data_IF_567269297282
#
_entry.id   IF_567269297282
#
_cell.length_a   1.000
_cell.length_b   1.000
_cell.length_c   1.000
_cell.angle_alpha   90.00
_cell.angle_beta   90.00
_cell.angle_gamma   90.00
#
_symmetry.space_group_name_H-M   'P 1'
#
loop_
_entity.id
_entity.type
_entity.pdbx_description
1 polymer ?
#
# COMPACT_ATOMS: atom_id res chain seq x y z
N UNK A 1 0.64 -2.12 -14.73
CA UNK A 1 -0.78 -2.02 -13.57
C UNK A 1 -0.85 -3.51 -13.18
N UNK A 2 -0.19 -4.75 -13.97
CA UNK A 2 -0.60 -6.23 -13.60
C UNK A 2 0.73 -6.37 -12.08
N UNK A 3 2.23 -5.86 -12.40
CA UNK A 3 3.02 -6.71 -11.95
C UNK A 3 3.28 -5.76 -10.52
N UNK A 4 2.30 -4.75 -10.51
CA UNK A 4 2.56 -3.59 -9.24
C UNK A 4 1.31 -4.32 -8.24
N UNK A 5 0.33 -4.77 -8.63
CA UNK A 5 -0.92 -5.77 -8.09
C UNK A 5 -0.15 -7.06 -8.13
N UNK A 6 0.65 -7.92 -8.88
CA UNK A 6 1.23 -9.26 -8.72
C UNK A 6 2.01 -8.89 -7.38
N UNK A 7 3.11 -7.52 -6.92
CA UNK A 7 4.11 -7.64 -6.00
C UNK A 7 3.54 -7.11 -4.74
N UNK A 8 2.18 -6.45 -4.53
CA UNK A 8 1.59 -6.42 -3.68
C UNK A 8 0.29 -7.74 -3.17
N UNK A 9 0.57 -8.51 -4.11
CA UNK A 9 -0.75 -10.04 -4.13
C UNK A 9 0.40 -10.58 -3.27
N UNK A 10 2.23 -10.52 -3.54
CA UNK A 10 2.62 -11.65 -3.36
C UNK A 10 3.48 -10.75 -1.76
N UNK A 11 3.30 -10.08 -1.55
CA UNK A 11 3.32 -9.39 0.02
C UNK A 11 2.37 -9.69 0.86
N UNK A 12 1.35 -9.63 0.19
CA UNK A 12 -0.14 -9.77 0.81
C UNK A 12 -0.25 -11.23 0.99
N UNK A 13 0.59 -12.14 0.16
CA UNK A 13 0.24 -13.82 0.04
C UNK A 13 1.42 -14.08 0.88
N UNK A 14 2.53 -13.44 0.87
CA UNK A 14 3.73 -14.14 1.92
C UNK A 14 3.03 -13.47 3.75
N UNK A 15 2.47 -12.63 3.77
CA UNK A 15 1.89 -12.21 4.99
C UNK A 15 0.42 -13.63 5.32
N UNK A 16 -0.14 -13.65 4.32
CA UNK A 16 -1.48 -14.73 4.36
C UNK A 16 -0.78 -15.95 4.68
N UNK A 17 0.35 -16.09 4.02
CA UNK A 17 1.08 -17.57 4.26
C UNK A 17 1.35 -17.65 5.36
N UNK A 18 1.67 -17.00 5.98
CA UNK A 18 2.25 -16.68 7.70
C UNK A 18 1.15 -16.95 8.67
N UNK A 19 -0.08 -16.32 8.22
CA UNK A 19 -1.50 -16.31 8.62
C UNK A 19 -1.98 -18.12 8.79
N UNK A 20 -1.68 -18.72 7.32
CA UNK A 20 -2.44 -20.03 7.40
C UNK A 20 -2.07 -21.30 7.85
N UNK A 21 -0.54 -20.82 8.75
CA UNK A 21 -0.35 -22.33 9.29
C UNK A 21 -0.90 -23.20 10.70
N UNK A 22 -2.06 -22.01 10.89
CA UNK A 22 -3.09 -22.20 12.10
C UNK A 22 -4.31 -22.58 12.57
N UNK A 23 -5.10 -21.82 11.04
CA UNK A 23 -6.52 -22.33 11.42
C UNK A 23 -7.37 -22.77 10.12
N UNK A 24 -7.84 -24.15 10.23
CA UNK A 24 -8.70 -24.74 9.94
C UNK A 24 -9.56 -24.34 8.47
N UNK A 25 -9.41 -25.28 7.48
CA UNK A 25 -9.54 -25.45 5.97
C UNK A 25 -10.46 -24.87 5.58
N UNK A 26 -11.38 -24.30 6.61
CA UNK A 26 -13.18 -23.78 6.08
C UNK A 26 -13.29 -22.66 5.74
N UNK A 27 -12.74 -21.95 6.54
CA UNK A 27 -12.88 -20.43 5.66
C UNK A 27 -12.39 -19.71 5.35
N UNK A 28 -11.40 -20.20 4.54
CA UNK A 28 -10.08 -19.22 3.58
C UNK A 28 -10.80 -18.58 2.19
N UNK A 29 -11.91 -19.26 1.99
CA UNK A 29 -12.82 -18.63 0.81
C UNK A 29 -13.49 -17.65 1.21
N UNK A 30 -13.63 -17.53 2.14
CA UNK A 30 -14.56 -15.96 2.88
C UNK A 30 -13.42 -14.99 3.19
N UNK A 31 -12.36 -15.45 3.30
CA UNK A 31 -11.33 -14.17 3.16
C UNK A 31 -11.13 -13.74 2.38
N UNK A 32 -10.74 -14.97 1.26
CA UNK A 32 -10.58 -14.43 -0.15
C UNK A 32 -11.91 -13.42 -0.86
N UNK A 33 -12.75 -13.74 -0.68
CA UNK A 33 -14.32 -13.19 -0.72
C UNK A 33 -14.20 -11.44 -0.16
N UNK A 34 -13.60 -11.70 1.01
CA UNK A 34 -13.20 -10.28 1.56
C UNK A 34 -12.05 -9.27 1.06
N UNK A 35 -11.09 -10.20 0.38
CA UNK A 35 -9.91 -9.31 -0.45
C UNK A 35 -10.53 -9.00 -2.03
N UNK A 36 -11.03 -10.03 -2.32
CA UNK A 36 -12.04 -9.93 -3.64
C UNK A 36 -12.84 -8.18 -3.75
N UNK A 37 -14.02 -8.14 -2.35
CA UNK A 37 -14.78 -6.95 -2.61
C UNK A 37 -13.65 -5.80 -2.03
N UNK A 38 -12.96 -5.84 -0.92
CA UNK A 38 -11.55 -4.39 -1.07
C UNK A 38 -11.57 -4.16 -2.62
N UNK A 39 -10.93 -5.00 -3.56
CA UNK A 39 -10.48 -4.91 -4.38
C UNK A 39 -11.74 -4.48 -5.67
N UNK A 40 -12.53 -4.99 -5.89
CA UNK A 40 -13.79 -4.63 -6.50
C UNK A 40 -14.02 -2.43 -6.03
N UNK A 41 -14.09 -2.81 -4.56
CA UNK A 41 -14.32 -1.33 -4.17
C UNK A 41 -13.63 -0.33 -4.42
N UNK A 42 -11.95 -0.65 -4.52
CA UNK A 42 -11.25 0.11 -5.72
C UNK A 42 -11.37 0.02 -6.77
N UNK A 43 -11.95 -0.63 -7.16
CA UNK A 43 -11.71 -0.39 -8.69
C UNK A 43 -12.99 0.70 -8.96
N UNK A 44 -14.47 0.01 -8.53
CA UNK A 44 -15.63 0.55 -8.72
C UNK A 44 -15.41 1.88 -8.29
N UNK A 45 -14.87 2.46 -7.03
CA UNK A 45 -14.92 3.69 -6.67
C UNK A 45 -13.49 5.04 -7.64
N UNK A 46 -12.78 4.03 -8.18
CA UNK A 46 -12.05 4.91 -9.28
C UNK A 46 -11.97 4.35 -10.43
N UNK A 47 -12.90 3.62 -11.07
CA UNK A 47 -13.11 3.40 -12.03
C UNK A 47 -12.90 4.21 -13.38
N UNK A 48 -12.73 5.60 -13.20
CA UNK A 48 -12.13 6.18 -14.25
C UNK A 48 -10.53 6.35 -14.42
N UNK A 49 -9.50 5.69 -13.48
CA UNK A 49 -8.17 5.48 -13.71
C UNK A 49 -8.22 4.22 -14.04
N UNK A 50 -9.01 3.60 -14.22
CA UNK A 50 -9.18 1.89 -14.93
C UNK A 50 -9.42 1.80 -16.30
N UNK A 51 -10.76 2.45 -16.70
CA UNK A 51 -11.29 2.48 -17.81
C UNK A 51 -11.41 3.91 -18.89
N UNK A 52 -11.20 4.67 -18.13
CA UNK A 52 -11.43 6.46 -19.09
C UNK A 52 -9.51 6.45 -19.71
N UNK A 53 -8.97 6.49 -20.75
CA UNK A 53 -7.75 6.66 -21.14
C UNK A 53 -7.49 8.42 -20.96
N UNK A 54 -7.01 8.40 -20.43
CA UNK A 54 -5.59 9.74 -19.99
C UNK A 54 -6.23 10.36 -18.88
N UNK A 55 -6.89 9.72 -17.76
CA UNK A 55 -7.63 10.08 -16.56
C UNK A 55 -6.49 10.06 -15.78
N UNK A 56 -6.35 11.73 -15.21
CA UNK A 56 -5.23 11.75 -13.60
C UNK A 56 -6.03 11.76 -12.56
N UNK A 57 -5.08 10.98 -11.77
CA UNK A 57 -5.49 10.95 -10.19
C UNK A 57 -4.34 11.42 -9.00
N UNK A 58 -4.63 12.24 -8.15
CA UNK A 58 -6.08 13.48 -8.63
C UNK A 58 -5.73 13.94 -9.58
N UNK A 59 -6.62 14.47 -10.32
CA UNK A 59 -7.35 15.30 -11.33
C UNK A 59 -5.97 16.59 -11.19
N UNK A 60 -5.54 16.95 -12.57
CA UNK A 60 -4.41 17.83 -12.71
C UNK A 60 -3.17 16.98 -12.26
N UNK A 61 -3.18 15.89 -11.85
CA UNK A 61 -1.62 15.16 -11.38
C UNK A 61 -1.61 15.71 -10.05
N UNK A 62 -1.62 16.96 -9.53
CA UNK A 62 -1.09 17.33 -8.08
C UNK A 62 0.33 17.05 -7.71
N UNK A 63 0.92 16.52 -6.39
CA UNK A 63 2.02 16.30 -5.91
C UNK A 63 2.84 15.10 -6.45
N UNK A 64 1.69 14.14 -7.04
CA UNK A 64 1.96 12.74 -8.00
C UNK A 64 2.91 13.35 -8.91
N UNK A 65 2.39 14.39 -9.70
CA UNK A 65 2.91 14.74 -11.12
C UNK A 65 4.42 15.37 -11.15
N UNK A 66 3.94 16.64 -10.00
CA UNK A 66 4.96 17.73 -10.17
C UNK A 66 6.64 17.29 -9.30
N UNK A 67 6.16 16.23 -7.91
CA UNK A 67 7.32 15.74 -7.03
C UNK A 67 7.87 14.70 -7.32
N UNK A 68 6.64 13.58 -7.03
CA UNK A 68 6.41 12.56 -6.44
C UNK A 68 7.50 11.79 -8.23
N UNK A 69 6.57 12.07 -8.67
CA UNK A 69 7.01 11.56 -10.09
C UNK A 69 8.53 11.65 -10.58
N UNK A 70 9.11 12.77 -10.75
CA UNK A 70 10.33 13.57 -11.04
C UNK A 70 11.37 12.53 -9.54
N UNK A 71 10.77 12.76 -8.54
CA UNK A 71 11.79 11.95 -7.21
C UNK A 71 11.97 10.32 -7.79
N UNK A 72 10.90 9.59 -8.62
CA UNK A 72 10.86 8.01 -8.35
C UNK A 72 11.63 7.92 -9.45
N UNK A 73 11.58 8.77 -10.67
CA UNK A 73 12.53 8.58 -11.69
C UNK A 73 13.78 8.70 -11.37
N UNK A 74 14.50 9.57 -10.71
CA UNK A 74 15.75 10.01 -10.21
C UNK A 74 16.42 8.70 -9.26
N UNK A 75 15.29 8.38 -8.58
CA UNK A 75 15.68 7.19 -7.95
C UNK A 75 15.70 5.75 -8.34
N UNK A 76 14.66 5.60 -9.14
CA UNK A 76 14.86 4.65 -10.55
C UNK A 76 16.25 4.61 -10.86
N UNK A 77 16.66 5.55 -11.67
CA UNK A 77 18.03 5.52 -12.48
C UNK A 77 18.94 5.07 -11.01
N UNK A 78 18.92 6.32 -9.94
CA UNK A 78 20.25 5.35 -9.71
C UNK A 78 20.80 4.62 -8.95
N UNK A 79 19.19 3.36 -8.57
CA UNK A 79 18.95 2.30 -7.97
C UNK A 79 19.53 1.69 -9.12
N UNK A 80 19.13 1.32 -10.39
CA UNK A 80 19.38 0.88 -11.88
C UNK A 80 21.17 0.62 -12.02
N UNK A 81 21.51 2.18 -11.69
CA UNK A 81 22.62 2.25 -11.83
C UNK A 81 23.88 1.63 -10.59
N UNK A 82 22.85 0.96 -9.76
CA UNK A 82 23.91 0.48 -8.63
C UNK A 82 24.20 1.63 -7.40
N UNK A 83 23.51 2.98 -7.70
CA UNK A 83 24.12 3.31 -6.35
C UNK A 83 22.33 3.95 -5.43
N UNK A 84 22.85 4.57 -4.19
CA UNK A 84 21.83 5.13 -3.53
C UNK A 84 21.96 6.60 -3.60
N UNK A 85 20.66 6.94 -3.82
CA UNK A 85 20.08 8.27 -4.27
C UNK A 85 20.23 9.22 -3.04
N UNK A 86 21.73 9.12 -2.61
CA UNK A 86 21.38 9.96 -1.18
C UNK A 86 21.37 11.82 -1.71
N UNK A 87 21.77 12.04 -2.81
CA UNK A 87 21.74 13.33 -3.51
C UNK A 87 21.63 13.53 -4.92
N UNK A 88 20.29 14.98 -4.93
CA UNK A 88 20.00 15.11 -5.54
C UNK A 88 20.72 16.32 -7.05
N UNK A 89 21.24 16.45 -7.68
CA UNK A 89 22.15 18.02 -7.79
C UNK A 89 20.89 18.76 -9.00
N UNK A 90 19.83 17.89 -9.11
CA UNK A 90 18.83 19.00 -9.93
C UNK A 90 18.01 19.71 -9.22
N UNK A 91 17.76 19.73 -7.92
CA UNK A 91 17.02 20.37 -6.87
C UNK A 91 17.43 21.27 -6.42
N UNK A 92 17.40 22.48 -6.23
CA UNK A 92 17.78 23.81 -5.98
C UNK A 92 19.49 23.83 -5.49
N UNK A 93 19.81 23.49 -6.95
CA UNK A 93 20.97 23.36 -6.90
C UNK A 93 22.09 22.67 -6.27
N UNK A 94 21.19 21.48 -5.72
CA UNK A 94 21.64 20.33 -5.14
C UNK A 94 21.16 20.06 -3.65
N UNK A 95 20.43 18.60 -3.34
CA UNK A 95 20.13 18.87 -2.19
C UNK A 95 20.47 17.20 -1.30
N UNK A 96 20.08 16.91 0.02
CA UNK A 96 20.14 15.75 0.24
C UNK A 96 18.86 14.83 0.25
N UNK A 97 18.72 14.41 -1.10
CA UNK A 97 17.39 13.50 -0.99
C UNK A 97 16.96 12.28 -0.23
N UNK A 98 17.80 11.43 -0.14
CA UNK A 98 17.46 10.51 1.23
C UNK A 98 17.01 10.99 2.19
N UNK A 99 17.28 12.39 2.82
CA UNK A 99 16.86 12.95 3.69
C UNK A 99 15.00 13.47 3.78
N UNK A 100 14.73 13.70 2.70
CA UNK A 100 13.45 13.64 1.90
C UNK A 100 12.75 12.98 2.36
N UNK A 101 11.98 13.11 2.95
CA UNK A 101 10.38 11.98 3.78
C UNK A 101 9.72 11.87 2.09
N UNK A 102 9.67 12.35 1.16
CA UNK A 102 8.95 11.89 0.48
C UNK A 102 9.49 11.25 -0.87
N UNK A 103 10.33 11.58 -0.83
CA UNK A 103 11.52 10.71 -1.72
C UNK A 103 11.50 9.14 -1.16
N UNK A 104 11.28 9.14 0.16
CA UNK A 104 11.42 7.25 0.35
C UNK A 104 11.93 6.57 0.06
N UNK A 105 13.23 6.86 -0.30
CA UNK A 105 14.54 6.52 -0.59
C UNK A 105 14.48 4.54 0.19
N UNK A 106 14.24 4.57 1.56
CA UNK A 106 14.88 3.95 2.35
C UNK A 106 13.04 2.73 1.96
N UNK A 107 12.39 2.58 1.45
CA UNK A 107 11.28 2.21 1.34
C UNK A 107 11.21 0.96 0.35
N UNK A 108 10.81 -0.06 1.13
CA UNK A 108 11.33 -1.35 0.03
C UNK A 108 10.60 -1.72 -1.24
N UNK A 109 9.38 -1.36 -0.60
CA UNK A 109 8.22 -1.69 -1.92
C UNK A 109 8.78 -0.86 -3.23
N UNK A 110 9.42 0.05 -2.80
CA UNK A 110 9.84 1.11 -4.09
C UNK A 110 11.26 0.35 -5.18
N UNK A 111 11.81 -0.20 -4.09
CA UNK A 111 13.39 -1.06 -4.34
C UNK A 111 12.78 -1.76 -5.60
N UNK A 112 11.35 -2.78 -5.08
CA UNK A 112 10.68 -3.90 -5.87
C UNK A 112 10.54 -3.40 -7.28
N UNK A 113 9.88 -1.84 -7.39
CA UNK A 113 9.39 -0.99 -8.26
C UNK A 113 10.22 -0.86 -9.10
N UNK A 114 11.85 -0.10 -8.86
CA UNK A 114 12.57 0.38 -9.67
C UNK A 114 13.19 -0.73 -10.35
N UNK A 115 13.62 -1.76 -9.71
CA UNK A 115 14.05 -2.92 -10.39
C UNK A 115 13.16 -3.71 -11.42
N UNK A 116 11.90 -4.12 -11.56
CA UNK A 116 11.43 -4.48 -12.03
C UNK A 116 10.29 -3.52 -12.73
N UNK A 117 10.96 -2.47 -13.48
CA UNK A 117 9.93 -1.56 -14.22
C UNK A 117 11.39 -0.75 -14.74
N UNK A 118 10.87 -0.71 -16.24
CA UNK A 118 11.74 -0.03 -17.32
C UNK A 118 11.95 1.83 -16.94
N UNK A 119 10.71 1.87 -16.82
CA UNK A 119 10.35 3.80 -16.57
C UNK A 119 9.08 3.92 -15.31
N UNK A 120 9.77 4.46 -14.63
CA UNK A 120 8.36 5.48 -14.11
C UNK A 120 7.23 6.23 -14.47
N UNK A 121 6.07 5.70 -14.88
CA UNK A 121 5.43 6.47 -15.32
C UNK A 121 3.77 7.22 -14.22
N UNK A 122 3.29 8.21 -14.63
CA UNK A 122 2.29 8.50 -13.85
C UNK A 122 1.29 7.41 -13.43
N UNK A 123 0.75 6.80 -14.68
CA UNK A 123 0.30 5.47 -14.49
C UNK A 123 0.77 4.08 -12.97
N UNK A 124 1.69 4.55 -13.12
CA UNK A 124 2.49 3.66 -12.26
C UNK A 124 2.84 3.97 -10.84
N UNK A 125 2.62 5.38 -10.42
CA UNK A 125 2.55 5.97 -9.39
C UNK A 125 1.05 5.82 -8.90
N UNK A 126 0.01 5.91 -9.55
CA UNK A 126 -1.45 6.06 -9.79
C UNK A 126 -1.82 3.98 -9.22
N UNK A 127 -1.40 3.32 -9.53
CA UNK A 127 -1.66 2.20 -9.05
C UNK A 127 -0.79 1.81 -7.72
N UNK A 128 0.36 2.61 -7.39
CA UNK A 128 0.73 2.05 -5.99
C UNK A 128 0.06 3.27 -5.23
N UNK A 129 -0.48 4.42 -5.20
CA UNK A 129 -1.33 4.85 -4.26
C UNK A 129 -2.75 4.03 -3.84
N UNK A 130 -3.39 3.61 -4.98
CA UNK A 130 -4.55 2.60 -5.24
C UNK A 130 -4.07 1.30 -4.27
N UNK A 131 -2.80 0.68 -4.90
CA UNK A 131 -2.18 -0.49 -4.28
C UNK A 131 -2.05 -0.46 -2.45
N UNK A 132 -1.57 0.72 -2.28
CA UNK A 132 -1.70 0.87 -0.65
C UNK A 132 -3.00 0.92 0.05
N UNK A 133 -4.02 1.93 -0.87
CA UNK A 133 -5.43 1.43 -0.46
C UNK A 133 -5.88 0.26 0.02
N UNK A 134 -5.91 -0.66 -1.15
CA UNK A 134 -6.51 -1.75 -1.06
C UNK A 134 -5.33 -2.62 0.11
N UNK A 135 -4.16 -2.45 0.30
CA UNK A 135 -3.14 -3.06 1.18
C UNK A 135 -3.43 -2.62 2.48
N UNK A 136 -3.99 -1.01 2.95
CA UNK A 136 -4.42 -0.70 4.17
C UNK A 136 -6.06 -1.38 4.38
N UNK A 137 -7.33 -1.45 3.80
CA UNK A 137 -7.81 -2.15 3.68
C UNK A 137 -7.85 -3.96 3.97
N UNK A 138 -7.06 -3.98 3.42
CA UNK A 138 -6.61 -5.70 3.95
C UNK A 138 -6.21 -6.02 5.13
N UNK A 139 -5.20 -5.15 5.06
CA UNK A 139 -4.72 -4.87 6.85
C UNK A 139 -5.24 -4.68 7.89
N UNK A 140 -6.68 -3.85 7.78
CA UNK A 140 -7.48 -3.44 8.77
C UNK A 140 -9.07 -4.83 8.44
N UNK A 141 -8.79 -5.27 7.46
CA UNK A 141 -9.61 -6.90 7.06
C UNK A 141 -8.72 -7.89 8.61
N UNK A 142 -7.84 -8.10 8.30
CA UNK A 142 -7.38 -8.60 8.81
C UNK A 142 -6.67 -8.41 10.27
N UNK A 143 -6.63 -7.14 10.99
CA UNK A 143 -6.59 -6.49 12.06
C UNK A 143 -8.13 -6.98 12.77
N UNK A 144 -9.25 -6.89 12.12
CA UNK A 144 -10.86 -7.11 12.69
C UNK A 144 -10.90 -8.25 12.69
N UNK A 145 -10.65 -9.09 12.08
CA UNK A 145 -10.65 -10.65 11.91
C UNK A 145 -10.03 -11.37 12.79
N UNK A 146 -8.89 -11.21 12.67
CA UNK A 146 -7.88 -12.12 13.68
C UNK A 146 -7.46 -11.13 14.90
N UNK A 147 -6.89 -10.39 15.02
CA UNK A 147 -6.82 -9.37 15.90
C UNK A 147 -7.63 -10.09 17.17
N UNK A 148 -6.21 -10.34 18.42
CA UNK A 148 -7.03 -10.41 19.97
C UNK A 148 -6.87 -9.28 20.70
N UNK A 149 -8.06 -8.64 21.26
CA UNK A 149 -7.61 -8.00 22.14
C UNK A 149 -7.93 -8.53 23.58
N UNK A 150 -7.84 -8.14 24.49
CA UNK A 150 -7.95 -8.48 25.91
C UNK A 150 -9.27 -8.43 26.27
N UNK A 151 -10.78 -9.46 26.69
CA UNK A 151 -11.39 -9.37 26.75
C UNK A 151 -12.52 -9.37 25.55
N UNK A 152 -11.76 -8.88 24.32
CA UNK A 152 -12.36 -8.81 23.11
C UNK A 152 -11.73 -9.64 22.17
N UNK A 153 -13.00 -10.61 21.77
CA UNK A 153 -13.03 -11.43 20.31
C UNK A 153 -12.47 -10.84 19.01
N UNK A 154 -11.76 -11.74 18.07
CA UNK A 154 -11.96 -10.71 16.71
C UNK A 154 -13.52 -10.68 16.40
N UNK A 155 -13.85 -9.70 15.39
CA UNK A 155 -15.22 -8.96 15.00
C UNK A 155 -15.73 -10.52 13.71
N UNK A 156 -16.57 -10.70 13.27
CA UNK A 156 -17.30 -11.62 12.50
C UNK A 156 -16.44 -11.15 10.78
N UNK A 157 -16.78 -12.29 9.89
CA UNK A 157 -15.98 -11.67 8.51
C UNK A 157 -16.90 -10.32 8.03
N UNK A 158 -18.33 -10.17 7.95
CA UNK A 158 -18.92 -8.89 7.58
C UNK A 158 -18.44 -7.79 8.42
N UNK A 159 -18.90 -8.45 9.79
CA UNK A 159 -17.99 -6.81 10.27
C UNK A 159 -16.67 -6.58 10.14
N UNK A 160 -15.69 -7.45 10.35
CA UNK A 160 -14.36 -6.95 9.60
C UNK A 160 -14.30 -6.42 8.33
N UNK A 161 -14.77 -6.89 7.32
CA UNK A 161 -15.22 -6.08 5.65
C UNK A 161 -15.48 -4.93 5.77
N UNK A 162 -16.67 -4.54 6.84
CA UNK A 162 -17.36 -2.86 6.80
C UNK A 162 -16.08 -2.11 7.49
N UNK A 163 -15.38 -2.91 8.57
CA UNK A 163 -14.46 -2.14 9.41
C UNK A 163 -13.36 -1.56 8.16
N UNK A 164 -13.20 -2.71 7.14
CA UNK A 164 -11.89 -2.45 5.91
C UNK A 164 -11.92 -1.23 5.14
N UNK A 165 -13.52 -1.17 5.12
CA UNK A 165 -13.78 -0.74 3.33
C UNK A 165 -13.96 0.63 4.23
N UNK A 166 -14.38 1.04 5.61
CA UNK A 166 -14.60 2.23 6.36
C UNK A 166 -13.15 2.71 6.66
N UNK A 167 -12.41 1.87 6.71
CA UNK A 167 -10.76 2.55 7.38
C UNK A 167 -10.26 3.35 5.54
N UNK A 168 -10.46 2.28 4.45
CA UNK A 168 -9.79 2.47 3.52
C UNK A 168 -10.38 3.54 2.50
N UNK A 169 -12.00 3.55 2.98
CA UNK A 169 -12.33 4.72 2.05
C UNK A 169 -12.51 5.91 3.07
N UNK A 170 -11.60 6.16 4.19
CA UNK A 170 -11.74 7.09 4.88
C UNK A 170 -11.64 8.49 4.04
N UNK A 171 -11.93 9.96 4.55
CA UNK A 171 -11.16 11.23 4.20
C UNK A 171 -9.49 11.24 4.08
N UNK A 172 -9.28 10.84 5.16
CA UNK A 172 -7.63 10.45 4.86
C UNK A 172 -7.26 10.16 3.73
N UNK A 173 -7.44 9.07 3.41
CA UNK A 173 -6.76 8.19 2.14
C UNK A 173 -6.96 8.72 1.06
N UNK A 174 -8.66 9.72 0.70
CA UNK A 174 -8.66 9.74 -0.60
C UNK A 174 -7.97 11.26 -0.41
N UNK A 175 -8.38 12.24 0.39
CA UNK A 175 -7.44 13.79 0.19
C UNK A 175 -6.18 13.33 0.16
N UNK A 176 -5.28 12.11 0.93
CA UNK A 176 -4.06 12.15 0.78
C UNK A 176 -3.28 11.17 -0.73
N UNK A 177 -5.07 11.31 -1.62
CA UNK A 177 -4.18 9.98 -2.73
C UNK A 177 -2.92 10.49 -3.57
N UNK A 178 -2.84 11.91 -3.48
CA UNK A 178 -2.07 12.68 -4.24
C UNK A 178 -0.30 12.80 -3.05
N UNK A 179 -0.39 12.23 -1.73
CA UNK A 179 0.51 12.37 -1.43
C UNK A 179 1.25 11.23 -0.90
N UNK A 180 1.54 10.15 -1.33
CA UNK A 180 1.84 9.09 -1.48
C UNK A 180 2.89 8.33 0.01
N UNK A 181 3.35 9.48 0.36
CA UNK A 181 4.26 8.97 1.29
C UNK A 181 2.98 8.93 3.15
N UNK A 182 1.89 9.59 2.94
CA UNK A 182 1.49 9.94 4.14
C UNK A 182 0.72 8.10 3.85
N UNK A 183 -0.11 8.30 2.59
CA UNK A 183 -1.04 7.10 2.41
C UNK A 183 -0.61 5.92 2.91
N UNK A 184 1.02 5.60 2.06
CA UNK A 184 1.72 4.61 2.70
C UNK A 184 1.82 4.17 4.10
N UNK A 185 1.95 4.92 4.85
CA UNK A 185 2.27 5.29 6.51
C UNK A 185 1.20 4.56 7.04
N UNK A 186 -0.50 5.72 6.29
CA UNK A 186 -1.04 4.97 7.31
C UNK A 186 -1.56 3.43 6.71
N UNK A 187 -1.58 3.19 5.70
CA UNK A 187 -1.18 1.42 4.79
C UNK A 187 -0.97 0.75 5.94
N UNK A 188 0.04 0.57 6.18
CA UNK A 188 0.77 0.06 7.32
C UNK A 188 0.00 -0.03 8.74
N UNK A 189 -0.66 1.12 9.18
CA UNK A 189 -0.56 1.12 10.94
C UNK A 189 -1.45 -0.04 11.13
N UNK A 190 -2.98 -0.39 10.19
CA UNK A 190 -3.39 -1.90 10.75
C UNK A 190 -2.67 -3.29 10.94
N UNK A 191 -1.97 -3.31 9.83
CA UNK A 191 -0.33 -4.21 9.80
C UNK A 191 0.32 -4.00 11.02
N UNK A 192 0.80 -3.47 11.25
CA UNK A 192 1.48 -2.80 12.63
C UNK A 192 0.93 -3.22 14.06
N UNK A 193 -0.24 -2.78 14.00
CA UNK A 193 -0.98 -3.03 15.09
C UNK A 193 -1.92 -4.33 15.46
N UNK A 194 -1.87 -5.06 14.04
CA UNK A 194 -2.21 -6.85 14.07
C UNK A 194 -1.13 -7.59 14.67
N UNK A 195 0.15 -6.94 14.30
CA UNK A 195 2.04 -7.65 14.64
C UNK A 195 2.01 -7.69 16.30
N UNK A 196 1.82 -6.19 16.65
CA UNK A 196 1.63 -5.87 18.05
C UNK A 196 0.62 -6.48 18.90
N UNK A 197 -0.31 -6.61 18.37
CA UNK A 197 -1.69 -7.18 19.41
C UNK A 197 -1.32 -8.88 19.34
N UNK A 198 -1.26 -9.64 18.24
CA UNK A 198 -0.53 -10.78 18.15
C UNK A 198 0.95 -10.67 19.20
N UNK A 199 1.93 -10.38 19.16
CA UNK A 199 3.21 -10.65 19.88
C UNK A 199 2.81 -10.36 21.10
N UNK A 200 1.72 -9.44 22.15
CA UNK A 200 1.70 -9.46 23.42
C UNK A 200 0.48 -10.79 23.57
N UNK A 201 -0.12 -11.10 22.94
CA UNK A 201 -1.46 -12.57 22.93
C UNK A 201 -0.47 -13.25 23.22
N UNK A 202 0.30 -13.60 22.45
CA UNK A 202 0.98 -15.15 21.76
C UNK A 202 2.67 -15.08 23.02
N UNK A 203 2.91 -14.19 23.87
CA UNK A 203 3.70 -14.17 25.06
C UNK A 203 5.26 -14.61 23.56
N UNK A 204 5.14 -14.27 22.80
CA UNK A 204 6.18 -15.05 21.95
C UNK A 204 7.04 -13.19 21.36
N UNK A 205 7.13 -12.38 22.27
CA UNK A 205 8.36 -11.19 22.37
C UNK A 205 9.05 -11.69 23.49
#
# INVERSE_FOLDING_TARGET
VLFIAAGYAVLGGLLALSFWQHRQARAWWRDGLAVGVIALAVVGCFWRVFFVPGYWLPEGGGDNASTLLPFYRFAAEEFRAGRLPLWNPYLYGGAPFAADIQAAVFYPPYWALYALTGDITFELVTALALGHLAFAGVGMYALAAFGRWEGVGPLSRPAALVAALAYMLCDYFIVHLGNLNLVAGAAWLPWAMLGLVRGLTDRRL
#
